data_IF_152186693477
#
_entry.id   IF_152186693477
#
_cell.length_a   1.000
_cell.length_b   1.000
_cell.length_c   1.000
_cell.angle_alpha   90.00
_cell.angle_beta   90.00
_cell.angle_gamma   90.00
#
_symmetry.space_group_name_H-M   'P 1'
#
loop_
_entity.id
_entity.type
_entity.pdbx_description
1 polymer ?
#
# COMPACT_ATOMS: atom_id res chain seq x y z
N UNK A 1 -39.68 9.33 -29.98
CA UNK A 1 -39.20 7.84 -29.21
C UNK A 1 -40.55 6.62 -30.01
N UNK A 2 -40.11 6.07 -31.00
CA UNK A 2 -40.75 4.82 -31.87
C UNK A 2 -41.24 3.56 -31.18
N UNK A 3 -42.72 3.04 -31.02
CA UNK A 3 -42.64 1.97 -30.13
C UNK A 3 -43.18 1.02 -31.24
N UNK A 4 -42.41 -0.46 -31.20
CA UNK A 4 -42.75 -1.45 -32.10
C UNK A 4 -43.31 -2.86 -31.48
N UNK A 5 -44.25 -3.46 -31.92
CA UNK A 5 -44.84 -4.22 -31.65
C UNK A 5 -43.96 -5.40 -31.53
N UNK A 6 -43.51 -6.43 -31.08
CA UNK A 6 -42.69 -7.48 -31.17
C UNK A 6 -43.11 -9.03 -30.38
N UNK A 7 -42.87 -10.05 -30.25
CA UNK A 7 -43.06 -11.53 -29.95
C UNK A 7 -41.76 -11.77 -29.04
N UNK A 8 -41.23 -10.47 -28.57
CA UNK A 8 -40.00 -11.03 -27.81
C UNK A 8 -40.24 -10.92 -26.48
N UNK A 9 -40.43 -12.20 -25.27
CA UNK A 9 -40.59 -12.45 -24.64
C UNK A 9 -39.52 -13.01 -23.40
N UNK A 10 -38.76 -11.98 -22.46
CA UNK A 10 -37.84 -12.81 -20.91
C UNK A 10 -38.15 -14.01 -20.47
N UNK A 11 -37.45 -15.01 -20.10
CA UNK A 11 -37.81 -16.22 -19.35
C UNK A 11 -36.40 -15.83 -18.23
N UNK A 12 -36.49 -16.27 -17.15
CA UNK A 12 -35.71 -16.76 -15.97
C UNK A 12 -34.92 -18.13 -16.38
N UNK A 13 -33.42 -17.73 -16.74
CA UNK A 13 -32.18 -18.72 -16.92
C UNK A 13 -31.35 -18.88 -15.47
N UNK A 14 -32.27 -19.58 -14.62
CA UNK A 14 -31.63 -20.30 -13.34
C UNK A 14 -32.26 -21.95 -13.42
N UNK A 15 -30.71 -22.59 -13.29
CA UNK A 15 -30.45 -24.23 -12.93
C UNK A 15 -31.61 -24.41 -11.68
N UNK A 16 -32.03 -25.71 -12.09
CA UNK A 16 -33.01 -25.99 -11.46
C UNK A 16 -32.34 -26.73 -10.06
N UNK A 17 -31.18 -26.69 -9.87
CA UNK A 17 -30.28 -27.05 -8.91
C UNK A 17 -30.82 -26.49 -7.94
N UNK A 18 -31.29 -25.21 -7.92
CA UNK A 18 -31.05 -24.09 -6.94
C UNK A 18 -32.96 -24.08 -6.39
N UNK A 19 -33.68 -24.37 -6.94
CA UNK A 19 -35.25 -24.32 -6.49
C UNK A 19 -35.77 -26.22 -6.08
N UNK A 20 -34.83 -26.95 -6.51
CA UNK A 20 -35.00 -28.54 -5.78
C UNK A 20 -34.22 -28.58 -4.43
N UNK A 21 -35.50 -28.63 -2.94
CA UNK A 21 -35.25 -29.34 -1.70
C UNK A 21 -34.43 -30.56 -1.98
N UNK A 22 -32.84 -30.02 -1.21
CA UNK A 22 -32.39 -31.29 -0.82
C UNK A 22 -31.62 -31.72 -2.21
N UNK A 23 -31.35 -30.84 -3.34
CA UNK A 23 -30.55 -31.03 -4.32
C UNK A 23 -29.17 -32.09 -4.03
N UNK A 24 -28.71 -32.87 -4.38
CA UNK A 24 -27.64 -33.14 -4.41
C UNK A 24 -26.79 -32.31 -5.24
N UNK A 25 -25.99 -31.69 -4.70
CA UNK A 25 -25.24 -30.71 -5.91
C UNK A 25 -24.03 -31.45 -6.69
N UNK A 26 -23.50 -32.57 -6.15
CA UNK A 26 -22.60 -33.13 -6.63
C UNK A 26 -23.16 -34.54 -7.62
N UNK A 27 -23.90 -34.53 -7.84
CA UNK A 27 -24.93 -35.58 -8.99
C UNK A 27 -24.51 -35.14 -10.55
N UNK A 28 -24.27 -33.75 -11.04
CA UNK A 28 -24.03 -33.26 -11.99
C UNK A 28 -25.00 -33.79 -12.92
N UNK A 29 -26.28 -33.18 -12.35
CA UNK A 29 -27.79 -33.60 -13.21
C UNK A 29 -27.86 -31.97 -13.80
N UNK A 30 -27.93 -31.34 -12.91
CA UNK A 30 -28.11 -29.78 -13.14
C UNK A 30 -26.89 -28.78 -12.59
N UNK A 31 -26.75 -27.50 -13.33
CA UNK A 31 -26.02 -26.76 -13.45
C UNK A 31 -26.00 -26.23 -11.82
N UNK A 32 -24.41 -26.54 -11.42
CA UNK A 32 -24.20 -25.62 -9.91
C UNK A 32 -23.46 -24.66 -9.81
N UNK A 33 -23.30 -24.22 -11.05
CA UNK A 33 -22.19 -22.78 -11.12
C UNK A 33 -22.85 -21.49 -10.86
N UNK A 34 -21.82 -20.83 -9.86
CA UNK A 34 -22.33 -20.11 -8.76
C UNK A 34 -21.13 -18.81 -9.24
N UNK A 35 -21.56 -17.59 -9.56
CA UNK A 35 -20.28 -16.89 -9.56
C UNK A 35 -20.23 -16.36 -7.83
N UNK A 36 -18.83 -16.08 -7.51
CA UNK A 36 -17.97 -15.34 -6.63
C UNK A 36 -18.15 -14.02 -6.37
N UNK A 37 -18.26 -13.24 -5.17
CA UNK A 37 -18.74 -12.07 -5.06
C UNK A 37 -17.33 -11.11 -4.29
N UNK A 38 -17.00 -10.41 -5.33
CA UNK A 38 -15.72 -9.51 -5.14
C UNK A 38 -16.11 -8.48 -4.62
N UNK A 39 -15.00 -7.27 -4.16
CA UNK A 39 -15.50 -6.26 -4.11
C UNK A 39 -15.26 -5.44 -5.59
N UNK A 40 -16.37 -4.32 -5.68
CA UNK A 40 -16.54 -3.76 -7.05
C UNK A 40 -15.48 -3.95 -7.35
N UNK A 41 -14.42 -3.16 -7.00
CA UNK A 41 -12.92 -2.27 -7.67
C UNK A 41 -12.42 -3.51 -7.81
N UNK A 42 -12.36 -4.22 -8.64
CA UNK A 42 -11.25 -4.97 -9.13
C UNK A 42 -10.27 -4.41 -9.92
N UNK A 43 -9.14 -3.75 -9.57
CA UNK A 43 -7.67 -2.94 -9.96
C UNK A 43 -6.51 -4.06 -10.69
N UNK A 44 -6.20 -3.55 -11.47
CA UNK A 44 -5.28 -4.04 -12.15
C UNK A 44 -4.00 -3.04 -12.43
N UNK A 45 -2.74 -2.83 -11.61
CA UNK A 45 -1.67 -1.75 -11.23
C UNK A 45 -0.62 -2.52 -11.96
N UNK A 46 0.24 -2.11 -13.13
CA UNK A 46 1.51 -2.40 -14.03
C UNK A 46 2.42 -1.35 -13.19
N UNK A 47 3.36 -1.96 -12.31
CA UNK A 47 4.79 -0.99 -11.50
C UNK A 47 5.84 -1.62 -11.81
N UNK A 48 6.74 -0.73 -11.74
CA UNK A 48 8.34 -1.15 -11.82
C UNK A 48 8.71 -1.32 -10.11
N UNK A 49 9.07 -2.77 -9.74
CA UNK A 49 9.75 -3.02 -8.73
C UNK A 49 11.39 -2.39 -8.65
N UNK A 50 11.83 -1.78 -7.66
CA UNK A 50 13.02 -2.08 -7.14
C UNK A 50 13.70 -3.23 -6.79
N UNK A 51 15.15 -3.48 -7.18
CA UNK A 51 15.90 -4.60 -6.73
C UNK A 51 16.03 -4.25 -5.32
N UNK A 52 16.01 -5.73 -4.61
CA UNK A 52 16.12 -5.43 -2.64
C UNK A 52 17.34 -4.92 -2.11
N UNK A 53 18.72 -5.19 -2.86
CA UNK A 53 19.55 -4.21 -2.75
C UNK A 53 19.69 -2.91 -2.55
N UNK A 54 19.01 -2.27 -3.50
CA UNK A 54 18.83 -0.82 -3.11
C UNK A 54 17.91 -0.52 -2.53
N UNK A 55 17.02 -0.92 -1.76
CA UNK A 55 16.25 -0.69 -0.92
C UNK A 55 16.99 -0.83 0.46
N UNK A 56 17.38 -1.91 0.52
CA UNK A 56 18.36 -2.21 1.65
C UNK A 56 19.44 -1.27 1.74
N UNK A 57 20.63 -0.93 0.74
CA UNK A 57 21.34 0.21 1.14
C UNK A 57 20.38 1.06 1.41
N UNK A 58 19.54 1.98 0.85
CA UNK A 58 18.91 3.24 0.69
C UNK A 58 18.38 3.11 2.20
N UNK A 59 17.50 2.25 2.91
CA UNK A 59 17.42 1.96 4.32
C UNK A 59 18.65 2.23 5.09
N UNK A 60 19.78 1.38 4.91
CA UNK A 60 21.17 1.45 5.71
C UNK A 60 21.57 2.93 5.81
N UNK A 61 21.69 3.63 4.70
CA UNK A 61 22.26 4.73 4.23
C UNK A 61 21.24 6.09 5.41
N UNK A 62 20.24 5.94 5.06
CA UNK A 62 19.28 6.85 5.59
C UNK A 62 19.20 6.18 7.66
N UNK A 63 19.75 5.17 7.77
CA UNK A 63 19.78 5.10 9.38
C UNK A 63 20.82 5.75 9.26
N UNK A 64 22.37 5.20 9.02
CA UNK A 64 23.54 6.10 9.02
C UNK A 64 23.58 7.54 9.31
N UNK A 65 22.58 8.34 8.38
CA UNK A 65 22.58 9.54 8.00
C UNK A 65 21.69 10.03 9.61
N UNK A 66 20.99 9.75 9.90
CA UNK A 66 20.24 10.08 11.41
C UNK A 66 21.21 9.88 12.43
N UNK A 67 21.94 8.71 12.14
CA UNK A 67 22.82 8.37 13.52
C UNK A 67 23.98 9.73 13.23
N UNK A 68 24.47 10.20 12.27
CA UNK A 68 25.55 11.07 12.23
C UNK A 68 25.25 12.15 12.60
N UNK A 69 24.26 12.43 11.80
CA UNK A 69 23.44 13.95 12.03
C UNK A 69 23.22 14.50 13.15
N UNK A 70 22.56 13.91 14.61
CA UNK A 70 22.19 14.51 15.80
C UNK A 70 23.15 14.56 16.18
N UNK A 71 24.56 13.25 16.59
CA UNK A 71 25.90 13.58 17.10
C UNK A 71 26.69 14.71 16.53
N UNK A 72 26.58 15.20 15.02
CA UNK A 72 27.47 15.98 14.18
C UNK A 72 26.23 17.65 15.11
N UNK A 73 25.23 17.42 15.26
CA UNK A 73 24.43 18.74 15.43
C UNK A 73 24.71 18.95 16.82
N UNK A 74 24.67 18.05 17.55
CA UNK A 74 24.90 18.52 19.19
C UNK A 74 26.71 18.78 18.77
N UNK A 75 27.80 18.18 18.47
CA UNK A 75 29.07 18.37 18.96
C UNK A 75 29.50 19.81 18.38
N UNK A 76 28.52 20.25 17.30
CA UNK A 76 28.68 21.65 16.29
C UNK A 76 28.27 22.81 17.07
N UNK A 77 27.31 22.60 18.32
CA UNK A 77 26.60 23.37 18.93
C UNK A 77 28.08 24.52 19.33
N UNK A 78 27.50 25.84 18.66
CA UNK A 78 28.30 26.98 18.24
C UNK A 78 29.16 27.52 19.66
N UNK A 79 29.06 27.11 21.18
CA UNK A 79 29.02 26.93 22.26
C UNK A 79 31.28 26.15 22.30
N UNK A 80 31.32 25.10 21.79
CA UNK A 80 32.18 24.48 21.83
C UNK A 80 33.62 25.00 20.97
N UNK A 81 32.53 25.71 19.86
CA UNK A 81 33.95 26.57 18.68
C UNK A 81 34.27 27.90 19.43
N UNK A 82 32.99 28.67 19.91
CA UNK A 82 33.17 29.40 20.60
C UNK A 82 34.52 29.62 22.19
N UNK A 83 34.19 28.56 22.85
CA UNK A 83 35.31 28.67 23.69
C UNK A 83 36.75 28.08 23.43
N UNK A 84 36.74 27.35 22.14
CA UNK A 84 38.43 27.18 21.49
C UNK A 84 38.68 28.19 20.35
N UNK A 85 37.74 29.14 20.18
CA UNK A 85 38.70 29.87 19.14
C UNK A 85 38.64 31.81 19.95
N UNK A 86 38.00 31.82 21.30
CA UNK A 86 38.16 32.62 22.15
C UNK A 86 39.48 33.39 22.73
N UNK A 87 40.65 34.00 22.61
CA UNK A 87 41.76 33.83 23.44
C UNK A 87 40.94 33.87 25.08
N UNK A 88 41.44 33.62 25.85
CA UNK A 88 41.07 33.37 27.65
C UNK A 88 41.33 34.98 27.88
N UNK A 89 39.86 35.70 27.95
CA UNK A 89 39.79 36.63 28.25
C UNK A 89 40.41 37.11 29.60
N UNK A 90 41.68 38.27 29.86
CA UNK A 90 42.44 38.53 30.46
C UNK A 90 41.47 39.70 31.63
N UNK A 91 41.70 38.81 32.74
CA UNK A 91 41.31 39.61 34.34
C UNK A 91 40.82 40.86 33.79
N UNK A 92 39.58 41.41 34.07
CA UNK A 92 39.40 42.97 34.08
C UNK A 92 39.66 43.04 35.24
N UNK A 93 41.12 44.38 35.26
CA UNK A 93 41.38 44.58 36.88
C UNK A 93 40.21 45.65 36.97
N UNK A 94 39.69 45.99 37.92
CA UNK A 94 38.87 46.74 38.62
C UNK A 94 39.22 48.11 38.57
#
# INVERSE_FOLDING_TARGET
GTCYRTSIYMGIAKSPAFDIENYNFSSGQYSTWVESRWDSHARLELFLTADYRLELYAFLIAILMIFLSAPLNYGLKEQWFLDNSLPPASPQQL
#
